data_IF_895479709618
#
_entry.id   IF_895479709618
#
_cell.length_a   1.000
_cell.length_b   1.000
_cell.length_c   1.000
_cell.angle_alpha   90.00
_cell.angle_beta   90.00
_cell.angle_gamma   90.00
#
_symmetry.space_group_name_H-M   'P 1'
#
loop_
_entity.id
_entity.type
_entity.pdbx_description
1 polymer ?
#
# COMPACT_ATOMS: atom_id res chain seq x y z
N UNK A 1 11.11 2.11 -1.77
CA UNK A 1 9.79 2.95 -1.15
C UNK A 1 8.91 2.98 -2.47
N UNK A 2 7.91 2.54 -2.56
CA UNK A 2 6.59 2.57 -3.22
C UNK A 2 6.72 3.70 -4.03
N UNK A 3 6.83 4.08 -5.53
CA UNK A 3 6.44 5.51 -5.80
C UNK A 3 4.74 5.29 -5.89
N UNK A 4 4.29 6.32 -4.70
CA UNK A 4 3.26 6.77 -4.66
C UNK A 4 2.32 7.73 -5.69
N UNK A 5 1.37 7.77 -5.74
CA UNK A 5 0.48 9.11 -6.57
C UNK A 5 -0.37 9.33 -5.82
N UNK A 6 -1.27 11.03 -5.59
CA UNK A 6 -2.29 11.35 -5.27
C UNK A 6 -2.90 11.14 -6.40
N UNK A 7 -4.19 10.82 -7.06
CA UNK A 7 -4.65 11.07 -8.21
C UNK A 7 -5.88 11.54 -7.87
N UNK A 8 -6.70 12.77 -8.60
CA UNK A 8 -7.93 13.44 -8.23
C UNK A 8 -9.00 13.21 -9.35
N UNK A 9 -9.94 12.13 -8.91
CA UNK A 9 -10.65 11.67 -9.88
C UNK A 9 -11.27 12.47 -10.87
N UNK A 10 -11.53 13.81 -10.36
CA UNK A 10 -11.92 14.90 -11.43
C UNK A 10 -11.42 15.58 -11.84
N UNK A 11 -9.92 15.47 -12.05
CA UNK A 11 -8.94 16.09 -12.35
C UNK A 11 -9.25 17.85 -11.86
N UNK A 12 -9.63 18.13 -10.79
CA UNK A 12 -9.50 19.50 -9.97
C UNK A 12 -8.21 19.92 -9.76
N UNK A 13 -7.52 19.05 -9.59
CA UNK A 13 -5.46 19.23 -9.99
C UNK A 13 -5.14 17.76 -10.49
N UNK A 14 -3.61 18.44 -11.29
CA UNK A 14 -2.44 17.45 -11.42
C UNK A 14 -2.27 16.35 -10.43
N UNK A 15 -1.63 15.69 -11.12
CA UNK A 15 -1.53 14.04 -10.08
C UNK A 15 -0.03 15.12 -9.40
N UNK A 16 -0.18 14.35 -8.06
CA UNK A 16 1.13 14.36 -7.09
C UNK A 16 1.80 13.66 -6.49
N UNK A 17 3.01 13.61 -6.37
CA UNK A 17 3.66 12.27 -5.92
C UNK A 17 3.51 12.71 -4.19
N UNK A 18 3.25 11.00 -3.60
CA UNK A 18 3.39 11.13 -2.11
C UNK A 18 5.10 10.94 -2.12
N UNK A 19 5.25 12.29 -1.22
CA UNK A 19 7.13 12.28 -0.61
C UNK A 19 6.51 11.73 0.74
N UNK A 20 8.12 11.05 1.06
CA UNK A 20 8.27 10.90 2.89
C UNK A 20 8.26 11.63 3.11
N UNK A 21 7.42 11.89 5.04
CA UNK A 21 7.11 13.18 5.59
C UNK A 21 5.58 13.33 5.72
N UNK A 22 5.28 14.73 5.68
CA UNK A 22 4.20 14.93 6.11
C UNK A 22 3.56 15.73 4.67
N UNK A 23 2.05 15.52 4.08
CA UNK A 23 1.83 16.12 3.26
C UNK A 23 0.51 16.65 3.27
N UNK A 24 0.15 17.70 3.64
CA UNK A 24 -1.58 18.88 3.96
C UNK A 24 -2.19 18.50 2.97
N UNK A 25 -3.64 18.36 3.48
CA UNK A 25 -4.61 18.22 2.46
C UNK A 25 -4.91 19.83 2.84
N UNK A 26 -5.62 20.35 2.30
CA UNK A 26 -6.19 21.72 2.60
C UNK A 26 -7.32 22.30 1.78
N UNK A 27 -8.13 23.15 2.58
CA UNK A 27 -9.31 23.89 1.65
C UNK A 27 -8.77 24.79 1.58
N UNK A 28 -8.53 25.70 0.56
CA UNK A 28 -8.64 27.06 0.09
C UNK A 28 -9.69 27.83 0.54
N UNK A 29 -9.64 29.67 0.43
CA UNK A 29 -11.14 29.69 0.98
C UNK A 29 -11.88 30.21 -0.34
N UNK A 30 -11.27 29.56 -1.52
CA UNK A 30 -12.55 29.61 -3.17
C UNK A 30 -13.18 28.17 -2.71
N UNK A 31 -12.74 27.22 -1.97
CA UNK A 31 -13.06 26.39 -1.90
C UNK A 31 -12.65 24.99 -2.32
N UNK A 32 -11.64 25.27 -3.23
CA UNK A 32 -10.93 24.42 -3.51
C UNK A 32 -10.23 22.99 -2.78
N UNK A 33 -9.96 21.76 -2.79
CA UNK A 33 -9.38 21.12 -2.38
C UNK A 33 -8.27 20.88 -2.84
N UNK A 34 -6.96 20.56 -2.13
CA UNK A 34 -5.62 20.90 -3.07
C UNK A 34 -4.62 19.88 -1.64
N UNK A 35 -3.62 19.38 -2.06
CA UNK A 35 -2.17 18.64 -1.17
C UNK A 35 -1.21 20.09 -1.16
N UNK A 36 -0.62 20.73 0.03
CA UNK A 36 -0.11 21.52 -0.21
C UNK A 36 0.08 22.21 1.40
N UNK A 37 0.80 23.18 1.24
CA UNK A 37 0.54 24.00 3.28
C UNK A 37 -0.42 25.28 2.75
N UNK A 38 -0.73 25.09 4.73
CA UNK A 38 -2.05 25.97 4.82
C UNK A 38 -1.40 27.12 4.87
N UNK A 39 -1.55 28.06 3.79
CA UNK A 39 -1.36 29.27 3.80
C UNK A 39 -2.16 29.90 4.62
N UNK A 40 -2.41 31.43 5.14
CA UNK A 40 -3.24 32.44 5.29
C UNK A 40 -4.82 32.11 4.94
N UNK A 41 -5.33 31.63 6.07
CA UNK A 41 -7.04 30.97 5.78
C UNK A 41 -7.45 29.39 4.80
N UNK A 42 -5.92 29.39 4.20
CA UNK A 42 -6.42 27.57 3.74
C UNK A 42 -7.01 26.89 5.52
N UNK A 43 -8.01 25.81 5.16
CA UNK A 43 -8.45 25.20 6.45
C UNK A 43 -7.87 23.84 6.41
N UNK A 44 -6.94 23.06 7.22
CA UNK A 44 -6.04 21.80 7.01
C UNK A 44 -7.55 20.83 7.52
N UNK A 45 -7.58 20.09 6.62
CA UNK A 45 -9.10 18.98 6.32
C UNK A 45 -7.63 17.65 6.99
N UNK A 46 -6.95 17.53 6.37
CA UNK A 46 -6.32 15.59 6.62
C UNK A 46 -4.79 16.05 6.56
N UNK A 47 -4.02 15.12 6.66
CA UNK A 47 -2.59 14.69 6.06
C UNK A 47 -2.35 13.65 5.98
N UNK A 48 -1.90 13.36 4.91
CA UNK A 48 -0.87 12.14 4.20
C UNK A 48 0.52 12.50 5.25
N UNK A 49 0.70 10.91 5.70
CA UNK A 49 1.58 10.80 6.50
C UNK A 49 2.48 9.96 5.85
N UNK A 50 3.54 9.82 4.97
CA UNK A 50 4.76 8.39 4.84
C UNK A 50 5.77 8.26 5.17
N UNK A 51 5.92 7.39 5.83
CA UNK A 51 7.49 6.82 6.36
C UNK A 51 7.39 5.40 6.12
N UNK A 52 8.42 4.45 6.45
CA UNK A 52 9.19 3.13 6.44
C UNK A 52 8.18 2.24 6.87
N UNK A 53 7.07 2.67 7.82
CA UNK A 53 5.76 1.45 8.17
C UNK A 53 4.81 1.67 7.33
N UNK A 54 4.93 3.11 6.35
CA UNK A 54 3.52 2.86 5.42
C UNK A 54 3.23 4.35 5.46
N UNK A 55 1.73 4.53 4.72
CA UNK A 55 1.16 6.03 4.53
C UNK A 55 -0.35 5.99 5.84
N UNK A 56 -0.37 6.61 6.04
CA UNK A 56 -1.00 6.97 7.00
C UNK A 56 -2.11 8.22 6.48
N UNK A 57 -3.27 8.36 6.76
CA UNK A 57 -4.25 9.28 6.46
C UNK A 57 -4.10 9.99 8.05
N UNK A 58 -4.11 11.41 8.29
CA UNK A 58 -4.52 11.81 9.64
C UNK A 58 -5.12 12.91 9.78
N UNK A 59 -6.72 12.94 10.27
CA UNK A 59 -7.66 13.60 10.26
C UNK A 59 -7.49 14.71 11.26
N UNK A 60 -7.77 16.13 10.70
CA UNK A 60 -7.43 17.31 11.47
C UNK A 60 -8.65 17.23 12.68
N UNK A 61 -8.23 18.21 13.38
CA UNK A 61 -9.35 18.12 15.15
C UNK A 61 -10.24 19.12 14.91
N UNK A 62 -11.15 18.01 14.77
CA UNK A 62 -12.78 18.79 14.60
C UNK A 62 -13.52 18.47 13.04
N UNK A 63 -12.39 18.06 11.90
CA UNK A 63 -12.74 17.64 10.90
C UNK A 63 -13.86 16.47 10.72
N UNK A 64 -14.61 16.41 9.90
CA UNK A 64 -15.86 15.13 9.43
C UNK A 64 -15.80 15.22 8.45
N UNK A 65 -16.61 14.28 8.26
CA UNK A 65 -16.63 13.98 6.50
C UNK A 65 -15.89 13.46 5.49
N UNK A 66 -14.52 13.05 6.55
CA UNK A 66 -13.56 12.25 5.83
C UNK A 66 -13.63 10.86 5.63
N UNK A 67 -13.68 10.31 4.44
CA UNK A 67 -13.79 8.34 4.33
C UNK A 67 -12.75 7.81 3.26
N UNK A 68 -12.37 6.56 3.94
CA UNK A 68 -11.64 5.68 3.19
C UNK A 68 -12.49 4.62 2.52
N UNK A 69 -12.30 4.30 1.28
CA UNK A 69 -13.47 3.39 0.42
C UNK A 69 -14.70 3.57 1.20
N UNK A 70 -15.70 4.85 1.18
CA UNK A 70 -16.84 5.28 1.65
C UNK A 70 -16.60 5.04 3.58
N UNK A 71 -15.83 4.54 3.85
CA UNK A 71 -15.75 4.30 5.58
C UNK A 71 -15.29 5.25 6.33
N UNK A 72 -15.67 5.97 7.27
CA UNK A 72 -15.41 7.30 7.80
C UNK A 72 -14.47 7.41 8.63
N UNK A 73 -13.23 7.98 8.43
CA UNK A 73 -11.90 7.98 9.58
C UNK A 73 -12.24 9.15 9.92
N UNK A 74 -12.32 8.85 11.38
CA UNK A 74 -12.52 9.85 12.81
C UNK A 74 -11.00 10.76 13.07
N UNK A 75 -9.81 9.75 13.29
CA UNK A 75 -8.50 10.62 13.65
C UNK A 75 -7.39 9.86 12.86
N UNK A 76 -7.16 8.85 12.64
CA UNK A 76 -6.35 8.00 11.48
C UNK A 76 -6.89 7.00 11.13
N UNK A 77 -6.12 6.21 9.72
CA UNK A 77 -6.15 5.36 9.22
C UNK A 77 -4.87 5.49 8.32
N UNK A 78 -4.45 3.95 8.18
CA UNK A 78 -3.13 2.90 7.30
C UNK A 78 -3.76 3.08 6.08
N UNK A 79 -3.33 3.39 5.06
CA UNK A 79 -3.60 3.46 3.62
C UNK A 79 -2.70 2.68 2.74
N UNK A 80 -3.35 1.99 1.75
CA UNK A 80 -2.67 1.53 0.41
C UNK A 80 -3.22 1.85 -0.54
N UNK A 81 -2.24 1.36 -1.89
CA UNK A 81 -2.03 1.92 -2.86
C UNK A 81 -3.78 0.90 -3.27
N UNK A 82 -4.31 1.88 -4.05
CA UNK A 82 -5.94 1.26 -4.53
C UNK A 82 -6.63 2.37 -3.36
N UNK A 83 -6.33 2.53 -2.71
CA UNK A 83 -7.55 3.25 -1.91
C UNK A 83 -8.05 4.46 -1.99
N UNK A 84 -9.03 4.80 -1.94
CA UNK A 84 -9.84 6.33 -2.61
C UNK A 84 -10.19 6.93 -1.30
N UNK A 85 -9.83 7.83 -1.14
CA UNK A 85 -9.98 9.08 0.45
C UNK A 85 -10.67 10.38 -0.05
N UNK A 86 -11.66 10.31 0.11
CA UNK A 86 -12.82 11.57 0.30
C UNK A 86 -12.97 12.49 0.93
N UNK A 87 -12.89 13.67 0.61
CA UNK A 87 -12.35 14.49 1.64
C UNK A 87 -13.23 15.94 0.87
N UNK A 88 -13.94 16.70 1.39
CA UNK A 88 -15.19 17.46 1.47
C UNK A 88 -15.94 17.55 -0.12
N UNK A 89 -16.13 16.03 -0.53
CA UNK A 89 -16.44 15.78 -1.70
C UNK A 89 -15.63 15.35 -2.87
N UNK A 90 -14.31 15.85 -2.64
CA UNK A 90 -12.89 15.56 -3.81
C UNK A 90 -13.06 14.08 -3.50
N UNK A 91 -12.50 13.16 -4.41
CA UNK A 91 -12.20 11.74 -4.39
C UNK A 91 -10.73 11.91 -4.76
N UNK A 92 -9.81 11.58 -4.01
CA UNK A 92 -8.08 11.20 -4.29
C UNK A 92 -7.86 9.79 -4.02
N UNK A 93 -7.75 9.13 -5.13
CA UNK A 93 -7.22 8.05 -5.32
C UNK A 93 -5.50 7.91 -4.98
N UNK A 94 -5.47 7.14 -4.12
CA UNK A 94 -3.85 6.39 -4.14
C UNK A 94 -3.43 5.35 -4.98
N UNK A 95 -2.84 6.42 -6.08
CA UNK A 95 -1.88 5.22 -7.10
C UNK A 95 -0.82 4.40 -6.51
N UNK A 96 -0.47 3.35 -6.98
CA UNK A 96 0.94 2.64 -6.89
C UNK A 96 1.58 2.30 -8.23
N UNK A 97 2.80 1.91 -8.55
CA UNK A 97 3.22 1.57 -9.44
C UNK A 97 2.80 0.18 -9.67
N UNK A 98 2.50 0.03 -11.13
CA UNK A 98 2.04 -1.41 -11.50
C UNK A 98 2.73 -1.83 -13.02
N UNK A 99 3.03 -3.16 -13.74
CA UNK A 99 3.50 -3.33 -14.59
C UNK A 99 2.91 -3.48 -15.93
N UNK A 100 2.23 -2.35 -16.16
CA UNK A 100 1.32 -3.31 -17.51
C UNK A 100 2.21 -3.98 -18.63
N UNK A 101 0.63 -4.44 -19.12
CA UNK A 101 1.43 -5.06 -20.48
C UNK A 101 0.44 -4.51 -21.28
N UNK A 102 0.46 -4.23 -22.68
CA UNK A 102 -0.36 -3.78 -23.94
C UNK A 102 -1.21 -5.52 -24.06
N UNK A 103 -0.59 -6.13 -24.34
CA UNK A 103 -0.55 -7.55 -24.82
C UNK A 103 0.00 -8.47 -23.06
N UNK A 104 -0.92 -9.91 -23.17
CA UNK A 104 -1.30 -10.82 -22.79
C UNK A 104 -0.47 -12.00 -22.80
N UNK A 105 0.61 -12.59 -22.36
CA UNK A 105 1.35 -13.55 -22.80
C UNK A 105 0.52 -14.73 -23.29
N UNK A 106 0.67 -15.61 -24.09
CA UNK A 106 0.25 -16.79 -24.48
C UNK A 106 -0.13 -17.71 -23.13
N UNK A 107 -1.34 -18.74 -22.79
CA UNK A 107 -1.19 -19.47 -21.77
C UNK A 107 0.65 -20.58 -21.51
N UNK A 108 0.55 -20.36 -20.58
CA UNK A 108 2.21 -21.69 -20.49
C UNK A 108 1.24 -22.85 -19.83
N UNK A 109 1.67 -23.98 -21.31
CA UNK A 109 1.55 -25.46 -20.95
C UNK A 109 1.52 -26.03 -19.95
N UNK A 110 2.40 -25.30 -18.66
CA UNK A 110 3.00 -26.37 -17.30
C UNK A 110 3.01 -25.58 -16.33
N UNK A 111 2.23 -25.24 -15.51
CA UNK A 111 2.69 -24.66 -14.40
C UNK A 111 3.36 -25.88 -13.53
N UNK A 112 4.42 -25.16 -12.60
CA UNK A 112 4.94 -26.00 -11.99
C UNK A 112 4.46 -26.21 -10.71
N UNK A 113 4.03 -27.34 -10.23
CA UNK A 113 2.87 -27.69 -9.39
C UNK A 113 3.12 -27.27 -8.01
N UNK A 114 4.40 -27.03 -7.58
CA UNK A 114 5.38 -26.82 -5.96
C UNK A 114 5.17 -25.60 -5.79
N UNK A 115 5.12 -24.44 -6.69
CA UNK A 115 5.02 -23.26 -6.24
C UNK A 115 3.99 -22.90 -5.77
N UNK A 116 2.45 -23.26 -6.87
CA UNK A 116 0.73 -22.53 -6.68
C UNK A 116 0.32 -22.53 -5.47
N UNK A 117 -0.10 -23.63 -4.57
CA UNK A 117 -0.53 -23.35 -3.30
C UNK A 117 -0.40 -22.13 -2.75
N UNK A 118 0.77 -21.22 -2.71
CA UNK A 118 0.66 -20.25 -1.73
C UNK A 118 0.61 -19.03 -1.86
N UNK A 119 -0.08 -19.22 -3.30
CA UNK A 119 -0.32 -17.70 -3.55
C UNK A 119 -1.73 -17.48 -3.02
N UNK A 120 -2.55 -16.32 -2.81
CA UNK A 120 -4.14 -16.52 -2.37
C UNK A 120 -4.61 -14.87 -3.26
N UNK A 121 -5.39 -15.04 -3.76
CA UNK A 121 -6.37 -13.64 -3.64
C UNK A 121 -6.98 -13.59 -2.35
N UNK A 122 -7.06 -12.70 -1.85
CA UNK A 122 -7.71 -12.67 -0.47
C UNK A 122 -9.17 -11.58 -0.91
N UNK A 123 -10.28 -11.63 -0.73
CA UNK A 123 -11.25 -10.34 -0.75
C UNK A 123 -10.99 -9.67 0.47
N UNK A 124 -10.64 -8.62 0.66
CA UNK A 124 -10.93 -7.24 2.01
C UNK A 124 -12.12 -6.53 1.80
N UNK A 125 -12.58 -6.39 0.62
CA UNK A 125 -13.77 -5.55 -0.05
C UNK A 125 -15.12 -6.47 -0.61
N UNK A 126 -16.28 -6.16 -0.33
CA UNK A 126 -17.47 -6.21 -1.66
C UNK A 126 -18.06 -7.72 -1.64
N UNK A 127 -18.04 -8.70 -1.76
CA UNK A 127 -18.83 -9.93 -1.52
C UNK A 127 -18.21 -10.79 -1.08
N UNK A 128 -17.21 -10.67 -1.52
CA UNK A 128 -16.12 -11.88 -1.11
C UNK A 128 -14.99 -11.24 0.09
N UNK A 129 -15.83 -10.52 0.81
CA UNK A 129 -14.82 -10.04 1.88
C UNK A 129 -14.33 -11.38 2.98
N UNK A 130 -13.02 -11.31 3.62
CA UNK A 130 -12.72 -12.57 4.15
C UNK A 130 -12.29 -13.77 3.80
N UNK A 131 -12.63 -13.72 2.03
CA UNK A 131 -12.87 -14.90 1.38
C UNK A 131 -11.28 -15.32 1.02
N UNK A 132 -11.03 -16.23 1.18
CA UNK A 132 -9.48 -16.62 -0.16
C UNK A 132 -9.51 -17.47 -0.97
N UNK A 133 -9.22 -17.09 -1.99
CA UNK A 133 -8.71 -17.81 -3.26
C UNK A 133 -7.18 -18.38 -3.90
N UNK A 134 -6.82 -19.50 -3.82
CA UNK A 134 -5.76 -20.08 -4.06
C UNK A 134 -5.64 -20.29 -6.13
N UNK A 135 -4.34 -19.95 -6.04
CA UNK A 135 -4.21 -19.65 -7.67
C UNK A 135 -3.68 -21.07 -8.28
N UNK A 136 -3.64 -21.73 -7.15
CA UNK A 136 -3.23 -23.46 -7.59
C UNK A 136 -3.73 -23.71 -9.04
N UNK A 137 -5.03 -22.59 -9.58
CA UNK A 137 -5.32 -23.41 -11.15
C UNK A 137 -5.62 -21.69 -11.18
N UNK A 138 -5.84 -21.50 -12.49
CA UNK A 138 -6.56 -19.88 -13.27
C UNK A 138 -8.02 -19.92 -12.35
N UNK A 139 -8.05 -18.58 -11.91
CA UNK A 139 -9.52 -17.94 -11.26
C UNK A 139 -10.08 -17.00 -12.36
N UNK A 140 -11.30 -17.13 -12.74
CA UNK A 140 -12.07 -16.48 -13.68
C UNK A 140 -12.90 -15.99 -12.95
N UNK A 141 -13.19 -14.35 -12.58
CA UNK A 141 -13.32 -13.42 -12.05
C UNK A 141 -14.72 -13.15 -13.40
N UNK A 142 -16.03 -12.88 -13.17
CA UNK A 142 -17.11 -12.45 -13.98
C UNK A 142 -18.39 -12.87 -13.08
N UNK A 143 -19.43 -12.42 -14.09
CA UNK A 143 -21.39 -12.89 -13.67
C UNK A 143 -21.34 -14.16 -14.26
N UNK A 144 -21.00 -14.48 -15.26
CA UNK A 144 -20.82 -16.03 -16.22
C UNK A 144 -20.90 -17.09 -14.64
N UNK A 145 -21.96 -18.15 -15.08
CA UNK A 145 -21.71 -19.09 -14.44
C UNK A 145 -20.71 -19.79 -14.11
N UNK A 146 -19.68 -20.31 -15.29
CA UNK A 146 -18.04 -20.47 -15.49
C UNK A 146 -17.44 -19.63 -14.83
N UNK A 147 -17.71 -18.37 -14.33
CA UNK A 147 -16.59 -18.06 -13.06
C UNK A 147 -16.55 -18.67 -11.42
N UNK A 148 -15.34 -18.60 -11.54
CA UNK A 148 -14.72 -18.85 -10.22
C UNK A 148 -15.17 -18.52 -8.56
N UNK A 149 -15.41 -17.37 -9.25
CA UNK A 149 -15.38 -15.71 -8.01
C UNK A 149 -16.46 -14.92 -9.16
N UNK A 150 -17.39 -15.36 -8.63
CA UNK A 150 -18.96 -14.98 -9.52
C UNK A 150 -19.33 -13.34 -8.67
N UNK A 151 -19.43 -12.55 -9.64
CA UNK A 151 -19.77 -11.68 -9.25
C UNK A 151 -20.98 -10.91 -10.27
N UNK A 152 -22.23 -11.15 -9.54
CA UNK A 152 -23.79 -10.97 -10.22
C UNK A 152 -23.81 -9.61 -10.20
N UNK A 153 -22.94 -8.94 -10.95
CA UNK A 153 -23.86 -7.48 -11.55
C UNK A 153 -23.81 -7.05 -12.58
N UNK A 154 -24.60 -6.15 -13.74
CA UNK A 154 -24.71 -5.72 -14.76
C UNK A 154 -23.84 -5.11 -15.19
N UNK A 155 -22.72 -4.08 -14.49
CA UNK A 155 -21.29 -4.10 -14.95
C UNK A 155 -20.20 -5.23 -15.25
N UNK A 156 -20.41 -6.55 -14.94
CA UNK A 156 -19.28 -7.46 -15.23
C UNK A 156 -19.76 -8.40 -16.78
N UNK A 157 -18.86 -8.61 -17.24
CA UNK A 157 -18.35 -9.21 -18.26
C UNK A 157 -18.88 -10.80 -17.44
N UNK A 158 -19.05 -11.55 -18.77
CA UNK A 158 -19.52 -13.21 -18.18
C UNK A 158 -18.69 -13.77 -17.78
N UNK A 159 -16.77 -13.28 -18.48
CA UNK A 159 -15.85 -13.49 -17.56
C UNK A 159 -14.93 -12.56 -18.03
N UNK A 160 -14.92 -11.81 -16.84
CA UNK A 160 -14.41 -10.21 -16.69
C UNK A 160 -13.22 -10.16 -16.99
N UNK A 161 -12.25 -11.34 -15.91
CA UNK A 161 -10.84 -10.93 -15.87
C UNK A 161 -10.73 -12.24 -14.96
N UNK A 162 -9.19 -12.66 -15.64
CA UNK A 162 -8.24 -14.00 -15.04
C UNK A 162 -7.67 -13.87 -14.54
N UNK A 163 -7.68 -14.14 -13.15
CA UNK A 163 -5.77 -13.94 -12.64
C UNK A 163 -5.21 -15.33 -12.85
N UNK A 164 -4.37 -15.80 -13.12
CA UNK A 164 -3.22 -16.90 -13.75
C UNK A 164 -1.90 -16.65 -13.28
N UNK A 165 -1.27 -18.18 -12.75
CA UNK A 165 0.12 -18.49 -12.62
C UNK A 165 1.01 -17.66 -14.07
N UNK A 166 2.13 -17.34 -14.41
CA UNK A 166 2.35 -17.35 -15.43
C UNK A 166 4.23 -17.87 -15.13
N UNK A 167 4.46 -18.74 -14.79
CA UNK A 167 5.57 -18.89 -14.35
C UNK A 167 5.51 -18.85 -12.87
N UNK A 168 6.79 -17.94 -12.59
CA UNK A 168 6.71 -17.30 -11.17
C UNK A 168 5.88 -16.07 -10.90
N UNK A 169 4.99 -15.54 -11.88
CA UNK A 169 4.33 -14.41 -11.88
C UNK A 169 3.37 -14.57 -11.97
N UNK A 170 2.40 -13.52 -11.25
CA UNK A 170 0.52 -13.69 -11.21
C UNK A 170 0.43 -12.82 -12.44
N UNK A 171 -0.39 -13.37 -13.34
CA UNK A 171 -0.88 -12.57 -14.34
C UNK A 171 -2.45 -11.97 -13.90
N UNK A 172 -2.72 -10.84 -14.07
CA UNK A 172 -4.27 -10.18 -14.50
C UNK A 172 -4.55 -10.08 -15.80
N UNK A 173 -5.72 -10.67 -16.57
CA UNK A 173 -5.55 -11.06 -17.94
C UNK A 173 -7.43 -10.36 -17.97
N UNK A 174 -7.25 -9.26 -18.91
CA UNK A 174 -8.97 -8.79 -19.12
C UNK A 174 -9.41 -9.65 -20.07
N UNK A 175 -10.41 -10.05 -19.59
CA UNK A 175 -11.86 -10.82 -20.89
C UNK A 175 -12.77 -10.66 -21.86
N UNK A 176 -12.63 -9.39 -21.52
CA UNK A 176 -13.92 -8.80 -22.16
C UNK A 176 -14.57 -7.18 -21.53
N UNK A 177 -13.79 -6.95 -20.37
CA UNK A 177 -14.59 -6.07 -19.07
C UNK A 177 -15.16 -4.80 -20.46
N UNK A 178 -15.75 -3.47 -19.66
CA UNK A 178 -16.23 -2.47 -20.67
C UNK A 178 -15.02 -1.56 -20.36
N UNK A 179 -14.90 -1.63 -18.77
CA UNK A 179 -13.65 -0.32 -18.22
C UNK A 179 -12.47 -0.87 -18.27
N UNK A 180 -11.90 -2.34 -18.32
CA UNK A 180 -10.93 -3.03 -17.42
C UNK A 180 -11.25 -3.05 -16.04
N UNK A 181 -9.86 -3.04 -15.49
CA UNK A 181 -10.12 -3.35 -13.84
C UNK A 181 -8.89 -2.51 -12.96
N UNK A 182 -9.14 -2.47 -11.84
CA UNK A 182 -7.99 -0.94 -10.94
C UNK A 182 -6.83 -2.07 -10.47
N UNK A 183 -5.95 -1.96 -10.65
CA UNK A 183 -4.77 -2.45 -9.82
C UNK A 183 -3.81 -1.72 -9.23
N UNK A 184 -3.78 -1.14 -7.88
CA UNK A 184 -3.26 -0.07 -7.21
C UNK A 184 -3.83 1.67 -7.77
N UNK A 185 -4.65 1.51 -8.17
CA UNK A 185 -5.26 2.79 -8.17
C UNK A 185 -5.42 3.08 -9.59
N UNK A 186 -4.40 2.12 -10.51
CA UNK A 186 -4.15 2.19 -11.55
C UNK A 186 -5.34 1.45 -12.68
N UNK A 187 -5.92 1.93 -13.30
CA UNK A 187 -6.83 1.35 -14.58
C UNK A 187 -5.86 0.58 -15.56
N UNK A 188 -6.19 -1.24 -15.70
CA UNK A 188 -5.56 -1.68 -16.46
C UNK A 188 -6.19 -2.79 -17.22
N UNK A 189 -5.82 -3.36 -18.52
CA UNK A 189 -6.20 -4.49 -19.11
C UNK A 189 -5.29 -5.54 -18.82
N UNK A 190 -3.95 -5.49 -18.63
CA UNK A 190 -3.48 -6.60 -18.45
C UNK A 190 -2.07 -6.23 -17.74
N UNK A 191 -1.99 -6.96 -16.63
CA UNK A 191 -0.47 -6.16 -15.68
C UNK A 191 0.04 -7.79 -15.40
N UNK A 192 1.27 -7.44 -14.79
CA UNK A 192 1.91 -8.49 -13.56
C UNK A 192 1.59 -7.77 -12.51
N UNK A 193 1.27 -8.95 -11.71
CA UNK A 193 0.60 -8.54 -10.29
C UNK A 193 2.16 -8.75 -9.22
N UNK A 194 2.14 -8.19 -8.17
CA UNK A 194 3.47 -8.16 -6.97
C UNK A 194 2.29 -8.52 -6.02
N UNK A 195 3.15 -9.46 -5.15
CA UNK A 195 2.94 -9.47 -3.95
C UNK A 195 2.16 -8.31 -3.00
N UNK A 196 1.09 -8.35 -2.09
CA UNK A 196 0.46 -6.97 -1.68
C UNK A 196 -0.53 -6.06 -2.49
N UNK A 197 -0.16 -6.49 -4.20
CA UNK A 197 -0.93 -5.70 -5.10
C UNK A 197 -2.58 -5.61 -4.82
N UNK A 198 -3.36 -4.57 -4.93
CA UNK A 198 -4.77 -4.29 -4.11
C UNK A 198 -5.57 -4.32 -6.01
N UNK A 199 -5.89 -5.15 -5.77
CA UNK A 199 -7.34 -5.57 -7.33
C UNK A 199 -8.37 -4.60 -6.99
N UNK A 200 -9.01 -3.64 -7.64
CA UNK A 200 -10.28 -3.70 -7.45
C UNK A 200 -10.94 -3.63 -8.90
N UNK A 201 -12.63 -4.01 -8.93
CA UNK A 201 -13.31 -4.09 -9.83
C UNK A 201 -14.81 -3.40 -9.58
N UNK A 202 -15.23 -2.58 -9.90
CA UNK A 202 -16.20 -1.76 -10.10
C UNK A 202 -16.21 -0.49 -8.62
N UNK A 203 -15.18 -0.50 -8.37
CA UNK A 203 -15.15 0.19 -6.89
C UNK A 203 -15.26 -0.71 -5.47
N UNK A 204 -16.21 -1.61 -5.55
CA UNK A 204 -16.18 -1.80 -4.56
C UNK A 204 -15.48 -3.87 -4.14
N UNK A 205 -15.54 -4.40 -5.56
CA UNK A 205 -15.04 -5.01 -5.20
C UNK A 205 -13.30 -5.45 -4.91
N UNK A 206 -13.05 -5.90 -3.91
CA UNK A 206 -11.42 -5.64 -3.72
C UNK A 206 -10.77 -6.72 -3.07
N UNK A 207 -9.58 -6.95 -3.73
CA UNK A 207 -9.26 -8.17 -3.62
C UNK A 207 -7.38 -7.79 -3.45
N UNK A 208 -6.82 -8.46 -2.65
CA UNK A 208 -5.16 -8.43 -2.02
C UNK A 208 -4.38 -9.74 -2.69
N UNK A 209 -3.18 -9.73 -3.42
CA UNK A 209 -2.36 -10.91 -3.27
C UNK A 209 -2.11 -10.75 -2.59
N UNK A 210 -2.11 -11.91 -1.81
CA UNK A 210 -0.91 -12.68 -0.53
C UNK A 210 -0.03 -13.50 -1.09
N UNK A 211 1.25 -13.38 -1.44
CA UNK A 211 2.22 -14.49 -1.83
C UNK A 211 3.28 -14.59 -0.36
N UNK A 212 3.08 -15.85 -0.15
CA UNK A 212 4.03 -15.98 0.82
C UNK A 212 5.58 -15.84 0.88
N UNK A 213 6.29 -15.31 2.01
CA UNK A 213 7.51 -14.96 1.69
C UNK A 213 8.15 -16.06 2.53
N UNK A 214 8.63 -17.55 1.08
CA UNK A 214 9.47 -18.22 1.81
C UNK A 214 10.50 -17.49 2.18
N UNK A 215 11.41 -17.79 3.65
CA UNK A 215 12.73 -16.75 3.85
C UNK A 215 14.06 -17.84 3.01
N UNK A 216 13.69 -19.05 2.68
CA UNK A 216 14.39 -20.09 2.21
C UNK A 216 14.70 -20.14 0.88
N UNK A 217 13.66 -19.10 -0.04
CA UNK A 217 13.73 -18.93 -1.73
C UNK A 217 14.56 -17.46 -1.80
N UNK A 218 16.14 -17.59 -2.04
CA UNK A 218 16.38 -16.22 -2.24
C UNK A 218 16.09 -16.09 -3.51
N UNK A 219 15.62 -15.21 -3.90
CA UNK A 219 15.46 -14.59 -5.51
C UNK A 219 16.67 -14.45 -5.97
N UNK A 220 16.41 -15.40 -7.17
CA UNK A 220 17.56 -14.94 -8.45
C UNK A 220 17.76 -13.67 -8.11
N UNK A 221 19.34 -13.07 -8.25
CA UNK A 221 19.89 -11.61 -8.81
C UNK A 221 18.92 -11.45 -9.87
N UNK A 222 18.84 -10.28 -10.36
CA UNK A 222 18.32 -9.87 -11.75
C UNK A 222 19.69 -9.48 -11.97
N UNK A 223 20.00 -9.22 -13.41
CA UNK A 223 20.94 -8.81 -14.28
C UNK A 223 21.32 -7.63 -13.89
N UNK A 224 20.47 -6.73 -13.39
CA UNK A 224 21.17 -5.65 -12.77
C UNK A 224 21.74 -5.49 -12.09
N UNK A 225 21.74 -6.57 -11.00
CA UNK A 225 22.24 -6.53 -9.45
C UNK A 225 23.68 -7.44 -10.02
N UNK A 226 23.84 -8.32 -11.26
CA UNK A 226 25.33 -8.37 -11.20
C UNK A 226 26.12 -7.84 -11.98
N UNK A 227 25.57 -6.43 -12.60
CA UNK A 227 26.15 -5.31 -12.96
C UNK A 227 26.66 -4.49 -12.04
N UNK A 228 25.95 -4.83 -10.61
CA UNK A 228 25.99 -3.92 -9.28
C UNK A 228 27.18 -3.98 -8.45
N UNK A 229 27.85 -5.82 -8.67
CA UNK A 229 28.13 -6.72 -7.51
C UNK A 229 30.27 -6.52 -8.05
N UNK A 230 29.88 -6.32 -9.00
CA UNK A 230 31.53 -6.38 -10.21
C UNK A 230 32.55 -5.31 -10.07
N UNK A 231 31.98 -4.75 -9.06
CA UNK A 231 32.69 -3.29 -8.77
C UNK A 231 32.56 -3.31 -6.85
N UNK A 232 32.53 -4.28 -6.12
CA UNK A 232 32.16 -4.18 -4.92
C UNK A 232 33.75 -5.10 -4.07
N UNK A 233 34.44 -4.74 -3.84
CA UNK A 233 35.37 -5.53 -3.56
C UNK A 233 34.73 -5.55 -2.01
N UNK A 234 35.09 -6.82 -1.32
CA UNK A 234 34.69 -7.15 -0.35
C UNK A 234 35.20 -6.18 0.93
N UNK A 235 34.05 -5.10 1.24
CA UNK A 235 34.58 -3.89 2.14
C UNK A 235 34.15 -4.72 3.41
N UNK A 236 34.75 -5.15 4.40
CA UNK A 236 34.38 -5.79 5.93
C UNK A 236 33.47 -5.11 6.87
N UNK A 237 32.19 -5.70 6.72
CA UNK A 237 31.14 -4.99 7.55
C UNK A 237 31.41 -4.51 8.88
N UNK A 238 31.52 -2.97 9.06
CA UNK A 238 31.87 -2.36 10.10
C UNK A 238 30.90 -2.64 11.44
N UNK A 239 31.75 -3.19 12.36
CA UNK A 239 30.43 -3.73 13.58
C UNK A 239 29.79 -2.53 14.06
N UNK A 240 28.62 -2.91 14.45
CA UNK A 240 27.77 -1.73 14.99
C UNK A 240 28.73 -1.32 16.49
N UNK A 241 29.17 -0.51 16.39
CA UNK A 241 29.36 0.59 17.33
C UNK A 241 28.62 0.41 18.61
N UNK A 242 28.50 -0.50 19.51
CA UNK A 242 27.59 -0.28 20.79
C UNK A 242 27.67 0.84 21.08
N UNK A 243 27.01 1.66 21.44
CA UNK A 243 27.23 3.03 22.38
C UNK A 243 27.40 2.39 23.66
N UNK A 244 28.10 2.22 24.42
CA UNK A 244 28.67 2.03 25.69
C UNK A 244 28.48 3.55 26.52
N UNK A 245 27.04 4.19 26.54
CA UNK A 245 26.89 4.99 27.56
C UNK A 245 26.17 4.53 28.91
N UNK A 246 26.16 3.18 29.15
CA UNK A 246 25.83 2.75 30.13
C UNK A 246 26.67 3.23 31.50
N UNK A 247 28.18 3.34 31.58
CA UNK A 247 28.77 4.12 33.24
C UNK A 247 28.19 4.96 33.28
N UNK A 248 27.64 5.99 32.43
CA UNK A 248 27.66 7.17 33.06
C UNK A 248 26.19 7.51 33.03
N UNK A 249 25.01 6.78 32.95
CA UNK A 249 23.42 7.05 33.18
C UNK A 249 23.39 5.94 34.96
N UNK A 250 24.77 5.56 35.36
CA UNK A 250 24.28 4.67 36.40
C UNK A 250 25.12 5.92 37.70
N UNK A 251 26.63 6.46 36.73
CA UNK A 251 26.78 7.86 37.64
C UNK A 251 25.97 9.19 38.26
N UNK A 252 25.56 9.31 37.18
CA UNK A 252 24.49 10.23 37.40
C UNK A 252 23.51 9.89 38.11
N UNK A 253 22.92 8.73 38.08
CA UNK A 253 21.93 8.23 38.74
C UNK A 253 22.33 8.56 40.85
N UNK A 254 23.56 7.88 40.94
CA UNK A 254 24.12 7.92 42.14
C UNK A 254 24.48 9.16 42.70
N UNK A 255 24.92 10.24 41.60
CA UNK A 255 24.74 11.55 42.31
C UNK A 255 23.50 12.61 42.46
N UNK A 256 22.20 12.17 41.91
CA UNK A 256 21.03 12.39 42.23
C UNK A 256 20.33 11.83 43.57
N UNK A 257 20.61 10.66 43.50
CA UNK A 257 20.33 10.03 45.23
C UNK A 257 21.08 10.52 46.42
N UNK A 258 22.46 10.90 46.05
CA UNK A 258 23.26 10.99 47.30
C UNK A 258 22.63 12.71 47.52
N UNK A 259 22.40 13.27 46.25
CA UNK A 259 21.99 14.80 46.60
C UNK A 259 20.77 14.89 46.99
N UNK A 260 19.82 13.96 46.75
CA UNK A 260 18.34 13.87 47.53
C UNK A 260 18.31 13.44 49.08
N UNK A 261 19.43 12.41 48.93
CA UNK A 261 19.76 11.73 50.75
C UNK A 261 20.11 13.06 51.71
N UNK A 262 21.40 14.09 51.01
CA UNK A 262 21.56 15.44 51.90
C UNK A 262 20.11 16.02 52.20
N UNK A 263 19.74 16.41 50.96
CA UNK A 263 18.59 17.54 51.36
C UNK A 263 18.05 17.01 51.65
N UNK A 264 17.63 15.27 52.37
CA UNK A 264 16.72 15.05 53.10
C UNK A 264 17.04 14.83 54.53
N UNK A 265 18.45 14.90 54.96
CA UNK A 265 19.00 14.75 56.14
C UNK A 265 19.45 16.19 56.59
N UNK A 266 19.89 17.19 56.00
CA UNK A 266 20.21 18.42 56.23
C UNK A 266 19.52 19.68 55.43
N UNK A 267 18.16 19.22 55.03
CA UNK A 267 16.88 20.42 55.01
C UNK A 267 15.83 19.99 55.60
N UNK A 268 15.67 18.98 56.60
CA UNK A 268 14.73 19.14 57.74
C UNK A 268 15.25 19.49 59.18
N UNK A 269 15.29 20.71 59.16
CA UNK A 269 15.75 21.60 60.10
C UNK A 269 15.18 22.56 60.05
#
# INVERSE_FOLDING_TARGET
>A
MQNLLVHFSQHQQPDQPLRPGVQRIVRQANGSVRLGDAGNGALLLAQFCLDDRGLWLQVGNGIRGIHVNGRPVRRMALLRAGDAVYVDGVEMVLQGEVETLLQAPAPTAQADPGIDEQRVLRGVGGLHHGRGFTLARPRVIGRGDDADIAIDEPAFADQHARVELHGERVLLRDLGSAEGSRVNGVAVRHCWLQAGDQLVFDGQHRFVLEVPHDPRRRPAPSPDDEAADSEQAPVAPAAPRHVRRWPWLLVSALLLAGVLSLLLWFGAR
#
